data_IF_149292698740
#
_entry.id   IF_149292698740
#
_cell.length_a   1.000
_cell.length_b   1.000
_cell.length_c   1.000
_cell.angle_alpha   90.00
_cell.angle_beta   90.00
_cell.angle_gamma   90.00
#
_symmetry.space_group_name_H-M   'P 1'
#
loop_
_entity.id
_entity.type
_entity.pdbx_description
1 polymer ?
#
# COMPACT_ATOMS: atom_id res chain seq x y z
N UNK A 1 -15.28 26.10 -38.71
CA UNK A 1 -14.07 25.39 -38.12
C UNK A 1 -14.10 24.19 -38.94
N UNK A 2 -12.29 23.91 -38.89
CA UNK A 2 -11.86 22.45 -39.46
C UNK A 2 -12.52 21.50 -38.96
N UNK A 3 -13.41 20.82 -39.82
CA UNK A 3 -14.37 19.66 -39.15
C UNK A 3 -12.98 18.60 -39.07
N UNK A 4 -13.17 17.45 -38.38
CA UNK A 4 -12.17 16.21 -38.30
C UNK A 4 -12.92 15.27 -39.79
N UNK A 5 -12.16 14.74 -40.40
CA UNK A 5 -12.78 13.78 -41.29
C UNK A 5 -13.30 12.39 -40.70
N UNK A 6 -14.61 12.84 -41.50
CA UNK A 6 -15.73 11.41 -40.95
C UNK A 6 -14.73 10.04 -40.48
N UNK A 7 -14.27 9.40 -41.53
CA UNK A 7 -13.51 8.64 -41.68
C UNK A 7 -12.43 8.07 -40.33
N UNK A 8 -11.99 8.99 -39.73
CA UNK A 8 -10.89 9.13 -39.08
C UNK A 8 -11.76 9.05 -37.36
N UNK A 9 -12.29 10.14 -37.38
CA UNK A 9 -13.70 10.29 -36.30
C UNK A 9 -14.50 8.78 -36.21
N UNK A 10 -14.72 8.08 -37.43
CA UNK A 10 -15.32 6.86 -37.16
C UNK A 10 -14.72 5.55 -36.89
N UNK A 11 -13.24 5.43 -37.08
CA UNK A 11 -12.10 4.89 -36.43
C UNK A 11 -11.85 5.14 -35.38
N UNK A 12 -11.71 6.53 -34.77
CA UNK A 12 -11.59 7.31 -33.26
C UNK A 12 -12.73 6.35 -32.41
N UNK A 13 -13.83 6.29 -32.96
CA UNK A 13 -15.27 6.12 -32.13
C UNK A 13 -15.19 4.81 -31.94
N UNK A 14 -15.05 3.51 -32.86
CA UNK A 14 -14.80 2.66 -33.26
C UNK A 14 -13.35 1.61 -32.04
N UNK A 15 -12.48 1.82 -32.30
CA UNK A 15 -11.25 1.52 -31.89
C UNK A 15 -11.07 2.28 -29.97
N UNK A 16 -11.83 3.37 -30.28
CA UNK A 16 -11.77 4.03 -28.67
C UNK A 16 -12.63 3.54 -28.01
N UNK A 17 -14.32 2.81 -28.30
CA UNK A 17 -14.99 1.62 -27.99
C UNK A 17 -14.41 1.13 -27.62
N UNK A 18 -13.74 0.26 -28.28
CA UNK A 18 -12.89 -1.43 -27.72
C UNK A 18 -12.15 -0.54 -26.70
N UNK A 19 -11.16 0.02 -26.81
CA UNK A 19 -10.35 0.57 -26.17
C UNK A 19 -10.49 0.90 -24.74
N UNK A 20 -11.93 1.60 -24.41
CA UNK A 20 -12.61 1.97 -23.00
C UNK A 20 -13.30 0.30 -22.20
N UNK A 21 -14.13 -0.64 -23.19
CA UNK A 21 -14.36 -1.81 -23.06
C UNK A 21 -13.37 -2.58 -22.14
N UNK A 22 -12.02 -2.81 -23.01
CA UNK A 22 -10.71 -3.37 -22.37
C UNK A 22 -10.25 -2.70 -21.29
N UNK A 23 -10.11 -1.34 -20.93
CA UNK A 23 -9.73 -1.26 -19.29
C UNK A 23 -10.81 -1.23 -18.54
N UNK A 24 -11.88 -0.85 -18.99
CA UNK A 24 -12.95 -1.37 -17.31
C UNK A 24 -13.27 -2.73 -17.47
N UNK A 25 -12.96 -4.07 -18.48
CA UNK A 25 -12.92 -5.47 -18.29
C UNK A 25 -11.72 -5.93 -17.56
N UNK A 26 -10.72 -5.48 -17.55
CA UNK A 26 -9.62 -5.14 -17.24
C UNK A 26 -9.43 -4.69 -15.59
N UNK A 27 -9.97 -3.92 -15.46
CA UNK A 27 -10.41 -3.32 -14.20
C UNK A 27 -11.16 -4.24 -13.30
N UNK A 28 -12.46 -4.49 -13.74
CA UNK A 28 -12.84 -5.38 -13.03
C UNK A 28 -12.52 -7.22 -13.00
N UNK A 29 -11.36 -7.24 -13.71
CA UNK A 29 -10.88 -8.97 -13.44
C UNK A 29 -10.00 -8.56 -12.22
N UNK A 30 -9.06 -7.23 -12.16
CA UNK A 30 -8.63 -6.86 -10.70
C UNK A 30 -9.62 -6.77 -10.11
N UNK A 31 -10.79 -6.35 -9.40
CA UNK A 31 -11.25 -6.68 -8.60
C UNK A 31 -11.31 -7.78 -8.18
N UNK A 32 -12.37 -8.94 -9.11
CA UNK A 32 -12.47 -10.19 -9.19
C UNK A 32 -11.13 -10.74 -8.58
N UNK A 33 -10.43 -10.99 -9.21
CA UNK A 33 -9.05 -11.48 -8.55
C UNK A 33 -9.15 -11.56 -7.20
N UNK A 34 -8.72 -9.99 -6.83
CA UNK A 34 -8.81 -9.50 -5.31
C UNK A 34 -9.51 -10.26 -4.07
N UNK A 35 -11.20 -10.42 -4.57
CA UNK A 35 -11.82 -10.73 -4.06
C UNK A 35 -12.28 -12.18 -4.18
N UNK A 36 -11.80 -12.76 -5.34
CA UNK A 36 -11.48 -14.44 -5.04
C UNK A 36 -10.35 -14.68 -4.22
N UNK A 37 -9.47 -14.34 -4.75
CA UNK A 37 -7.95 -14.47 -3.77
C UNK A 37 -8.12 -14.42 -2.48
N UNK A 38 -9.19 -13.20 -1.89
CA UNK A 38 -9.11 -12.80 -0.41
C UNK A 38 -10.03 -14.23 0.28
N UNK A 39 -11.09 -14.61 -0.59
CA UNK A 39 -11.99 -15.63 0.03
C UNK A 39 -10.80 -16.83 -0.12
N UNK A 40 -10.07 -17.31 -1.25
CA UNK A 40 -9.33 -18.33 -1.11
C UNK A 40 -8.42 -18.51 0.32
N UNK A 41 -8.08 -17.57 0.80
CA UNK A 41 -7.33 -17.26 2.24
C UNK A 41 -8.14 -18.15 3.41
N UNK A 42 -7.95 -19.34 3.73
CA UNK A 42 -8.24 -19.93 5.04
C UNK A 42 -7.69 -19.14 6.13
N UNK A 43 -6.74 -19.59 6.12
CA UNK A 43 -5.44 -18.93 7.92
C UNK A 43 -5.78 -17.56 7.79
N UNK A 44 -5.74 -16.89 9.41
CA UNK A 44 -6.15 -15.57 9.50
C UNK A 44 -5.00 -14.83 9.72
N UNK A 45 -3.61 -15.42 9.70
CA UNK A 45 -2.77 -14.38 9.68
C UNK A 45 -2.44 -13.68 8.63
N UNK A 46 -2.37 -15.14 7.34
CA UNK A 46 -1.79 -14.64 5.95
C UNK A 46 -3.22 -13.84 5.19
N UNK A 47 -4.23 -14.15 5.65
CA UNK A 47 -5.52 -12.84 5.56
C UNK A 47 -5.55 -11.37 6.43
N UNK A 48 -5.14 -11.48 6.79
CA UNK A 48 -4.64 -10.60 8.21
C UNK A 48 -3.76 -9.62 6.77
N UNK A 49 -2.56 -9.91 6.77
CA UNK A 49 -1.39 -9.51 5.97
C UNK A 49 -1.36 -9.73 4.46
N UNK A 50 -2.53 -10.02 3.70
CA UNK A 50 -2.81 -9.86 2.90
C UNK A 50 -3.86 -8.62 2.64
N UNK A 51 -4.51 -8.55 3.54
CA UNK A 51 -5.58 -7.20 3.39
C UNK A 51 -4.33 -6.48 3.54
N UNK A 52 -3.73 -5.79 4.66
CA UNK A 52 -2.83 -4.72 5.00
C UNK A 52 -2.22 -4.22 3.61
N UNK A 53 -1.55 -5.20 3.31
CA UNK A 53 -0.61 -4.66 1.91
C UNK A 53 -1.33 -4.47 0.96
N UNK A 54 -2.30 -5.20 0.35
CA UNK A 54 -2.98 -4.95 -1.26
C UNK A 54 -4.09 -4.64 -1.26
N UNK A 55 -4.66 -4.48 -0.67
CA UNK A 55 -6.44 -4.49 -0.02
C UNK A 55 -6.59 -3.02 -0.82
N UNK A 56 -6.38 -2.20 -0.49
CA UNK A 56 -6.30 -0.84 -0.77
C UNK A 56 -5.90 -0.30 -2.45
N UNK A 57 -4.37 -1.18 -2.34
CA UNK A 57 -3.98 -0.80 -3.80
C UNK A 57 -4.84 -1.74 -5.11
N UNK A 58 -5.11 -2.87 -5.03
CA UNK A 58 -5.76 -3.31 -5.95
C UNK A 58 -7.64 -2.78 -6.11
N UNK A 59 -8.11 -1.94 -5.27
CA UNK A 59 -9.12 -1.30 -5.24
C UNK A 59 -8.52 -0.10 -6.06
N UNK A 60 -7.78 0.79 -5.72
CA UNK A 60 -7.28 2.01 -6.74
C UNK A 60 -6.88 1.71 -7.61
N UNK A 61 -6.53 0.44 -8.10
CA UNK A 61 -5.87 0.18 -9.61
C UNK A 61 -7.26 0.08 -10.46
N UNK A 62 -7.90 -0.67 -10.07
CA UNK A 62 -9.33 -1.38 -10.31
C UNK A 62 -10.21 0.33 -11.27
N UNK A 63 -10.13 0.82 -10.22
CA UNK A 63 -10.83 2.30 -9.70
C UNK A 63 -10.34 3.19 -11.04
N UNK A 64 -9.40 3.59 -11.11
CA UNK A 64 -8.24 3.97 -11.98
C UNK A 64 -8.23 3.53 -13.56
N UNK A 65 -8.36 2.48 -13.53
CA UNK A 65 -8.64 1.53 -14.80
C UNK A 65 -10.17 1.68 -15.77
N UNK A 66 -11.21 1.87 -14.91
CA UNK A 66 -12.76 2.38 -14.67
C UNK A 66 -12.86 3.58 -15.34
N UNK A 67 -12.33 4.40 -14.48
CA UNK A 67 -12.53 6.01 -14.61
C UNK A 67 -11.61 6.22 -15.97
N UNK A 68 -10.71 5.64 -16.31
CA UNK A 68 -9.80 6.18 -17.58
C UNK A 68 -10.18 5.41 -19.20
N UNK A 69 -11.29 4.01 -18.58
CA UNK A 69 -12.44 3.68 -19.60
C UNK A 69 -13.74 4.53 -19.70
N UNK A 70 -14.13 4.92 -19.04
CA UNK A 70 -15.52 5.85 -18.41
C UNK A 70 -15.35 7.06 -19.59
N UNK A 71 -14.26 7.67 -19.05
CA UNK A 71 -13.67 9.00 -19.93
C UNK A 71 -13.31 8.72 -21.35
N UNK A 72 -12.63 7.77 -21.93
CA UNK A 72 -12.36 7.35 -23.25
C UNK A 72 -13.65 7.07 -23.84
N UNK A 73 -14.84 6.17 -22.89
CA UNK A 73 -15.85 6.22 -23.50
C UNK A 73 -16.74 7.07 -23.89
N UNK A 74 -16.88 7.91 -22.70
CA UNK A 74 -17.52 9.20 -23.01
C UNK A 74 -16.89 9.71 -24.55
N UNK A 75 -15.83 10.25 -24.84
CA UNK A 75 -15.46 10.64 -25.96
C UNK A 75 -15.93 10.26 -27.33
N UNK A 76 -16.38 8.86 -27.33
CA UNK A 76 -16.44 8.35 -28.50
C UNK A 76 -17.86 8.04 -28.94
N UNK A 77 -18.85 8.82 -27.84
CA UNK A 77 -20.62 9.18 -28.20
C UNK A 77 -20.57 10.20 -29.24
N UNK A 78 -19.81 10.72 -29.56
CA UNK A 78 -20.25 12.13 -30.46
C UNK A 78 -19.72 11.17 -32.00
N UNK A 79 -20.96 11.77 -33.32
CA UNK A 79 -20.71 10.96 -34.62
C UNK A 79 -20.08 12.78 -35.31
N UNK A 80 -20.05 13.66 -34.57
CA UNK A 80 -19.83 14.64 -35.86
C UNK A 80 -18.95 15.72 -34.58
N UNK A 81 -17.62 16.43 -35.09
CA UNK A 81 -17.30 17.73 -34.06
C UNK A 81 -16.16 18.13 -34.77
N UNK A 82 -16.40 19.24 -34.45
CA UNK A 82 -14.72 20.01 -35.42
C UNK A 82 -13.27 19.65 -34.36
N UNK A 83 -12.54 19.88 -35.04
CA UNK A 83 -11.10 19.74 -34.52
C UNK A 83 -10.69 20.74 -32.68
N UNK A 84 -11.33 21.56 -32.67
CA UNK A 84 -11.18 22.47 -31.43
C UNK A 84 -11.72 21.56 -30.78
N UNK A 85 -13.23 21.65 -30.76
CA UNK A 85 -14.31 20.77 -29.62
C UNK A 85 -14.17 19.37 -29.64
N UNK A 86 -13.45 18.29 -30.57
CA UNK A 86 -12.82 17.13 -30.03
C UNK A 86 -11.65 17.50 -28.91
N UNK A 87 -10.28 18.06 -28.89
CA UNK A 87 -9.45 18.47 -28.01
C UNK A 87 -10.30 18.97 -26.37
N UNK A 88 -11.34 20.04 -26.92
CA UNK A 88 -12.13 20.39 -25.60
C UNK A 88 -12.74 19.16 -25.06
N UNK A 89 -13.34 18.11 -25.38
CA UNK A 89 -13.80 16.76 -24.99
C UNK A 89 -12.87 16.17 -24.39
N UNK A 90 -12.10 16.01 -24.90
CA UNK A 90 -10.56 15.37 -24.27
C UNK A 90 -10.24 15.76 -22.61
N UNK A 91 -9.87 16.94 -23.19
CA UNK A 91 -9.05 17.98 -22.02
C UNK A 91 -10.39 17.87 -20.77
N UNK A 92 -11.70 18.46 -21.02
CA UNK A 92 -12.90 18.46 -19.83
C UNK A 92 -13.02 16.81 -19.23
N UNK A 93 -13.06 15.65 -20.14
CA UNK A 93 -13.32 14.31 -19.58
C UNK A 93 -12.02 13.90 -18.56
N UNK A 94 -11.12 14.10 -19.44
CA UNK A 94 -9.29 13.77 -18.43
C UNK A 94 -9.51 14.73 -17.14
N UNK A 95 -10.09 16.42 -16.92
CA UNK A 95 -9.95 16.86 -15.78
C UNK A 95 -11.10 16.22 -14.85
N UNK A 96 -12.44 15.74 -15.18
CA UNK A 96 -13.40 14.94 -14.66
C UNK A 96 -12.99 13.78 -14.32
N UNK A 97 -11.71 12.79 -14.69
CA UNK A 97 -11.49 12.03 -14.44
C UNK A 97 -10.33 11.98 -13.28
N UNK A 98 -9.38 13.03 -13.34
CA UNK A 98 -8.56 13.48 -12.31
C UNK A 98 -9.36 13.54 -11.18
N UNK A 99 -9.94 14.67 -10.83
CA UNK A 99 -11.21 14.62 -9.90
C UNK A 99 -12.01 13.68 -9.27
N UNK A 100 -12.13 12.56 -10.09
CA UNK A 100 -12.92 11.55 -9.58
C UNK A 100 -11.76 10.32 -9.21
N UNK A 101 -10.41 10.28 -9.93
CA UNK A 101 -9.68 9.89 -9.33
C UNK A 101 -8.98 10.00 -7.96
N UNK A 102 -9.33 11.40 -7.86
CA UNK A 102 -8.12 12.44 -6.22
C UNK A 102 -9.46 11.74 -4.94
N UNK A 103 -10.61 12.03 -5.56
CA UNK A 103 -12.04 11.83 -4.70
C UNK A 103 -11.46 10.14 -4.30
N UNK A 104 -11.62 9.44 -4.88
CA UNK A 104 -11.59 7.95 -4.80
C UNK A 104 -10.46 7.54 -3.75
N UNK A 105 -8.92 8.12 -4.34
CA UNK A 105 -7.68 8.19 -3.66
C UNK A 105 -8.17 8.53 -1.89
N UNK A 106 -8.38 10.02 -1.97
CA UNK A 106 -8.62 10.07 -0.76
C UNK A 106 -9.70 9.71 0.22
N UNK A 107 -10.78 8.94 -0.74
CA UNK A 107 -11.81 7.99 -0.08
C UNK A 107 -10.95 6.69 1.09
N UNK A 108 -10.32 6.11 -0.39
CA UNK A 108 -9.32 4.76 -0.06
C UNK A 108 -8.01 5.14 1.34
N UNK A 109 -7.55 6.42 1.11
CA UNK A 109 -6.64 6.59 2.17
C UNK A 109 -7.10 7.38 3.71
N UNK A 110 -8.24 7.66 3.45
CA UNK A 110 -8.60 8.25 4.72
C UNK A 110 -9.82 8.21 5.66
N UNK A 111 -11.15 7.52 4.78
CA UNK A 111 -12.29 6.80 5.18
C UNK A 111 -12.18 5.54 5.19
N UNK A 112 -11.57 4.72 4.28
CA UNK A 112 -11.80 3.43 3.83
C UNK A 112 -10.93 2.27 5.22
N UNK A 113 -9.60 3.02 5.74
CA UNK A 113 -9.06 2.31 6.90
C UNK A 113 -9.55 2.11 7.85
N UNK A 114 -10.63 3.07 8.26
CA UNK A 114 -11.39 2.25 9.54
C UNK A 114 -12.13 0.92 9.35
N UNK A 115 -12.86 0.99 8.37
CA UNK A 115 -13.15 -0.23 7.35
C UNK A 115 -12.53 -2.03 7.77
N UNK A 116 -10.96 -1.67 7.51
CA UNK A 116 -10.53 -1.98 7.08
C UNK A 116 -9.55 -2.72 8.91
N UNK A 117 -9.28 -1.94 9.30
CA UNK A 117 -8.84 -1.96 10.49
C UNK A 117 -9.77 -2.16 12.05
N UNK A 118 -11.35 -2.63 11.73
CA UNK A 118 -12.07 -3.69 12.29
C UNK A 118 -12.19 -4.96 11.76
N UNK A 119 -12.29 -5.00 10.45
CA UNK A 119 -11.73 -6.30 10.00
C UNK A 119 -10.14 -7.24 10.83
N UNK A 120 -9.67 -6.34 10.77
CA UNK A 120 -8.20 -6.74 10.83
C UNK A 120 -8.08 -7.26 12.64
N UNK A 121 -8.64 -6.13 13.41
CA UNK A 121 -9.26 -6.45 14.67
C UNK A 121 -9.58 -7.73 14.86
N UNK A 122 -10.60 -8.29 14.23
CA UNK A 122 -11.71 -9.16 14.17
C UNK A 122 -10.73 -10.11 14.04
N UNK A 123 -9.88 -10.10 12.50
CA UNK A 123 -8.86 -11.43 12.01
C UNK A 123 -7.76 -11.69 13.31
N UNK A 124 -7.31 -10.37 13.94
CA UNK A 124 -5.86 -10.46 14.88
C UNK A 124 -6.63 -11.74 16.44
N UNK A 125 -7.93 -11.08 16.45
CA UNK A 125 -8.44 -11.65 17.34
C UNK A 125 -9.33 -12.87 18.04
N UNK A 126 -9.23 -13.45 16.59
CA UNK A 126 -10.16 -14.67 16.47
C UNK A 126 -9.93 -15.75 16.67
N UNK A 127 -10.12 -16.79 17.20
CA UNK A 127 -9.62 -18.16 18.07
C UNK A 127 -8.99 -18.85 16.84
N UNK A 128 -7.42 -18.91 17.16
CA UNK A 128 -7.08 -20.23 16.49
C UNK A 128 -7.35 -21.42 16.77
N UNK A 129 -7.12 -22.64 15.72
CA UNK A 129 -7.29 -23.72 15.85
C UNK A 129 -5.84 -24.53 15.79
N UNK A 130 -5.72 -25.27 16.80
CA UNK A 130 -4.24 -25.85 16.70
C UNK A 130 -4.30 -27.38 15.79
N UNK A 131 -3.03 -27.90 15.27
CA UNK A 131 -3.00 -28.95 14.26
C UNK A 131 -3.90 -30.35 14.55
N UNK A 132 -4.45 -30.28 16.01
CA UNK A 132 -5.65 -31.34 16.51
C UNK A 132 -7.03 -30.72 16.42
N UNK A 133 -7.42 -29.27 15.79
CA UNK A 133 -8.58 -28.57 15.51
C UNK A 133 -9.21 -28.33 16.90
N UNK A 134 -8.15 -28.21 17.99
CA UNK A 134 -8.65 -27.33 19.51
C UNK A 134 -8.69 -25.92 19.31
N UNK A 135 -8.99 -25.39 20.10
CA UNK A 135 -9.65 -23.98 20.30
C UNK A 135 -8.06 -23.66 21.22
N UNK A 136 -7.38 -22.93 20.47
CA UNK A 136 -6.19 -22.20 20.97
C UNK A 136 -6.64 -20.67 22.17
N UNK A 137 -6.22 -20.80 23.38
CA UNK A 137 -6.17 -19.68 23.87
C UNK A 137 -5.39 -18.63 23.42
N UNK A 138 -5.38 -17.28 23.18
CA UNK A 138 -4.48 -16.09 22.72
C UNK A 138 -4.44 -15.28 24.67
N UNK A 139 -2.60 -15.56 24.77
CA UNK A 139 -1.89 -15.19 25.88
C UNK A 139 -1.90 -13.84 26.24
N UNK A 140 -1.95 -13.57 27.48
CA UNK A 140 -1.54 -11.67 27.51
C UNK A 140 0.14 -11.67 27.45
N UNK A 141 0.48 -9.98 27.26
CA UNK A 141 1.38 -10.07 26.97
C UNK A 141 2.46 -10.33 28.00
N UNK A 142 1.96 -10.42 29.94
CA UNK A 142 2.58 -11.21 30.35
C UNK A 142 2.94 -12.55 30.87
N UNK A 143 2.09 -13.38 29.99
CA UNK A 143 2.07 -14.52 29.60
C UNK A 143 2.88 -15.17 28.63
N UNK A 144 2.96 -13.98 27.35
CA UNK A 144 3.70 -14.83 26.34
C UNK A 144 5.16 -14.28 26.40
N UNK A 145 5.77 -13.66 27.29
CA UNK A 145 7.34 -13.36 27.76
C UNK A 145 7.87 -14.44 27.63
N UNK A 146 7.34 -15.81 28.29
CA UNK A 146 7.75 -16.94 28.77
C UNK A 146 8.11 -17.92 27.57
N UNK A 147 7.14 -17.40 26.61
CA UNK A 147 7.69 -18.23 24.96
C UNK A 147 8.10 -17.42 23.88
N UNK A 148 8.70 -15.75 24.32
CA UNK A 148 8.98 -15.34 23.17
C UNK A 148 11.03 -15.36 23.49
N UNK A 149 11.66 -15.48 22.52
CA UNK A 149 13.16 -14.93 22.92
C UNK A 149 13.29 -13.37 23.55
N UNK A 150 14.47 -13.31 23.43
CA UNK A 150 14.77 -11.83 24.27
C UNK A 150 15.06 -11.19 23.02
N UNK A 151 15.39 -11.26 22.18
CA UNK A 151 15.38 -10.35 20.54
C UNK A 151 14.21 -10.18 20.42
N UNK A 152 13.17 -11.18 20.41
CA UNK A 152 11.40 -10.70 20.17
C UNK A 152 10.99 -9.90 21.21
N UNK A 153 11.17 -10.36 22.33
CA UNK A 153 10.97 -8.79 23.49
C UNK A 153 11.82 -8.04 22.82
N UNK A 154 12.32 -8.07 22.59
CA UNK A 154 13.44 -6.56 22.57
C UNK A 154 12.38 -5.78 21.29
N UNK A 155 12.38 -6.57 20.10
CA UNK A 155 11.24 -5.54 19.11
C UNK A 155 10.21 -5.25 19.68
N UNK A 156 9.54 -5.76 20.59
CA UNK A 156 8.54 -5.59 21.36
C UNK A 156 8.44 -3.82 22.57
N UNK A 157 9.92 -4.00 22.74
CA UNK A 157 9.95 -3.07 23.81
C UNK A 157 10.55 -2.13 22.80
N UNK A 158 10.56 -2.10 21.35
CA UNK A 158 11.43 -1.07 20.55
C UNK A 158 9.83 -0.48 19.71
N UNK A 159 8.78 -1.10 20.20
CA UNK A 159 7.34 -0.68 19.34
C UNK A 159 7.26 -1.26 18.28
N UNK A 160 8.35 -1.83 17.47
CA UNK A 160 8.64 -2.27 16.44
C UNK A 160 8.08 -3.39 15.56
N UNK A 161 7.71 -4.41 16.43
CA UNK A 161 7.06 -5.52 16.54
C UNK A 161 5.93 -5.90 17.08
N UNK A 162 4.97 -6.67 17.34
CA UNK A 162 4.18 -6.99 17.91
C UNK A 162 3.78 -8.56 18.02
N UNK A 163 4.04 -9.15 18.98
CA UNK A 163 3.99 -10.80 18.91
C UNK A 163 2.74 -11.35 19.47
N UNK A 164 1.74 -12.01 18.69
CA UNK A 164 0.86 -12.77 19.46
C UNK A 164 0.97 -14.08 19.81
N UNK A 165 1.15 -14.34 21.09
CA UNK A 165 1.39 -15.89 21.29
C UNK A 165 -0.16 -17.18 21.30
N UNK A 166 -0.35 -17.96 20.42
CA UNK A 166 -1.61 -18.85 21.01
C UNK A 166 -1.02 -19.68 21.36
N UNK A 167 -1.97 -20.64 22.10
CA UNK A 167 -1.56 -22.26 22.95
C UNK A 167 -2.59 -22.59 23.01
N UNK A 168 -2.51 -24.36 22.93
CA UNK A 168 -3.47 -25.21 23.14
C UNK A 168 -2.98 -25.69 24.43
N UNK A 169 -3.97 -25.30 25.33
CA UNK A 169 -3.36 -25.63 26.63
C UNK A 169 -3.41 -27.47 26.46
N UNK A 170 -4.07 -28.21 26.02
CA UNK A 170 -3.86 -29.47 26.49
C UNK A 170 -2.99 -30.03 25.80
N UNK A 171 -2.19 -29.88 24.25
CA UNK A 171 -1.30 -30.39 23.97
C UNK A 171 -0.14 -29.74 24.11
N UNK A 172 -0.28 -28.32 24.49
CA UNK A 172 1.17 -27.76 24.61
C UNK A 172 1.71 -27.04 23.18
N UNK A 173 1.02 -27.06 22.06
CA UNK A 173 1.27 -26.38 21.10
C UNK A 173 1.14 -25.01 20.67
N UNK A 174 2.43 -24.42 20.51
CA UNK A 174 2.48 -22.49 20.51
C UNK A 174 2.38 -22.29 19.61
N UNK A 175 1.86 -21.16 18.94
CA UNK A 175 1.62 -20.40 17.53
C UNK A 175 1.57 -19.03 18.03
N UNK A 176 2.94 -18.50 17.45
CA UNK A 176 3.33 -17.20 17.38
C UNK A 176 3.65 -16.49 16.36
N UNK A 177 2.70 -15.14 16.11
CA UNK A 177 2.05 -14.50 14.95
C UNK A 177 2.60 -12.98 14.90
N UNK A 178 3.54 -12.72 13.96
CA UNK A 178 4.33 -11.91 13.77
C UNK A 178 2.88 -10.36 13.69
N UNK A 179 3.15 -9.07 13.92
CA UNK A 179 2.25 -8.19 13.96
C UNK A 179 3.85 -6.61 13.33
N UNK A 180 3.29 -5.72 12.85
CA UNK A 180 3.79 -4.70 12.77
C UNK A 180 3.41 -3.78 13.69
N UNK A 181 4.56 -3.37 14.50
CA UNK A 181 4.07 -2.48 15.36
C UNK A 181 3.87 -0.70 15.21
N UNK A 182 3.91 -0.21 15.89
CA UNK A 182 3.64 1.46 15.68
C UNK A 182 4.64 1.95 15.79
N UNK A 183 6.10 1.72 15.82
CA UNK A 183 6.99 2.29 15.31
C UNK A 183 7.37 1.85 14.18
N UNK A 184 8.61 2.23 13.36
CA UNK A 184 9.54 1.85 12.48
C UNK A 184 10.57 1.47 12.83
N UNK A 185 11.23 0.49 12.76
CA UNK A 185 13.01 0.25 12.68
C UNK A 185 13.10 -1.06 11.68
N UNK A 186 14.32 -0.69 11.51
CA UNK A 186 15.07 -2.02 10.45
C UNK A 186 15.30 -2.93 11.05
N UNK A 187 15.64 -3.48 9.92
CA UNK A 187 16.18 -5.22 10.34
C UNK A 187 17.45 -4.89 10.92
N UNK A 188 17.99 -5.16 11.78
CA UNK A 188 19.40 -5.71 11.95
C UNK A 188 20.13 -6.57 11.01
N UNK A 189 21.21 -6.12 10.33
CA UNK A 189 21.94 -7.19 9.10
C UNK A 189 22.71 -7.95 10.10
N UNK A 190 23.06 -7.98 11.59
CA UNK A 190 23.69 -8.59 12.33
C UNK A 190 23.18 -9.77 13.47
N UNK A 191 22.04 -9.44 13.99
CA UNK A 191 21.45 -10.03 14.73
C UNK A 191 19.68 -10.58 14.18
N UNK A 192 19.37 -9.72 12.98
CA UNK A 192 18.14 -9.86 12.23
C UNK A 192 16.41 -9.62 12.96
N UNK A 193 16.62 -9.24 13.77
CA UNK A 193 15.47 -8.37 14.73
C UNK A 193 15.34 -6.99 14.09
N UNK A 194 14.55 -6.32 14.18
CA UNK A 194 13.95 -5.36 13.93
C UNK A 194 13.94 -4.23 14.83
N UNK A 195 15.31 -4.13 15.25
CA UNK A 195 15.55 -2.64 16.50
C UNK A 195 16.55 -2.20 16.06
N UNK A 196 16.82 -1.87 14.56
CA UNK A 196 18.10 -0.87 14.24
C UNK A 196 16.84 0.63 14.10
N UNK A 197 17.59 1.56 14.86
CA UNK A 197 16.85 2.93 15.08
C UNK A 197 18.29 3.57 14.31
N UNK A 198 17.48 4.97 14.03
CA UNK A 198 18.40 6.35 13.44
C UNK A 198 18.65 6.96 15.05
N UNK A 199 19.86 7.22 14.97
CA UNK A 199 20.45 7.87 16.34
C UNK A 199 20.59 9.15 15.95
N UNK A 200 21.51 9.63 14.41
CA UNK A 200 22.21 10.45 14.23
C UNK A 200 21.36 10.87 12.98
N UNK A 201 21.84 12.05 12.38
CA UNK A 201 21.77 12.31 11.04
C UNK A 201 22.85 13.72 10.98
N UNK A 202 23.48 13.71 10.05
CA UNK A 202 24.63 14.15 9.23
C UNK A 202 24.56 14.54 8.17
N UNK A 203 24.51 15.77 7.71
CA UNK A 203 25.13 16.67 6.64
C UNK A 203 26.57 16.29 6.38
N UNK A 204 26.45 15.54 5.69
CA UNK A 204 27.90 15.06 4.52
C UNK A 204 28.19 16.12 3.66
N UNK A 205 27.62 16.48 2.85
CA UNK A 205 27.79 17.53 1.59
C UNK A 205 26.50 18.24 1.99
N UNK A 206 26.46 19.55 2.16
CA UNK A 206 25.45 20.59 1.80
C UNK A 206 24.74 20.82 0.46
N UNK A 207 23.53 20.58 -0.09
CA UNK A 207 22.90 20.53 -1.38
C UNK A 207 23.06 21.61 -1.70
N UNK A 208 23.19 22.51 -3.18
CA UNK A 208 23.24 23.24 -3.80
C UNK A 208 21.85 23.63 -4.92
N UNK A 209 22.04 24.58 -5.72
CA UNK A 209 20.68 24.64 -6.80
C UNK A 209 21.30 23.94 -7.97
N UNK A 210 22.47 23.34 -8.33
CA UNK A 210 23.20 22.62 -9.51
C UNK A 210 23.28 21.02 -8.95
N UNK A 211 23.74 21.28 -7.56
CA UNK A 211 24.34 19.47 -7.39
C UNK A 211 23.05 19.46 -5.94
N UNK A 212 23.15 17.44 -5.80
CA UNK A 212 22.61 16.90 -4.69
C UNK A 212 23.61 17.05 -3.82
N UNK A 213 22.82 17.20 -2.47
CA UNK A 213 23.47 17.20 -1.17
C UNK A 213 23.32 15.50 -0.67
N UNK A 214 24.25 15.25 0.36
CA UNK A 214 24.51 13.88 1.13
C UNK A 214 24.40 14.16 2.23
N UNK A 215 23.63 13.35 3.04
CA UNK A 215 23.45 13.06 4.68
C UNK A 215 23.91 11.44 4.81
N UNK A 216 24.85 11.26 5.27
CA UNK A 216 24.73 9.89 6.55
C UNK A 216 23.73 10.12 7.86
N UNK A 217 22.91 8.43 7.83
CA UNK A 217 22.30 8.16 9.03
C UNK A 217 23.17 7.32 9.75
N UNK A 218 23.23 7.56 10.84
CA UNK A 218 24.03 6.40 11.86
C UNK A 218 22.59 5.89 12.39
N UNK A 219 22.68 4.42 12.55
CA UNK A 219 22.02 3.71 12.82
C UNK A 219 22.47 2.65 14.10
N UNK A 220 21.52 2.64 15.15
CA UNK A 220 22.20 1.70 16.11
C UNK A 220 21.11 0.66 16.86
N UNK A 221 21.02 -1.03 16.49
CA UNK A 221 20.66 -1.67 17.23
C UNK A 221 19.77 -1.61 18.57
N UNK A 222 18.99 -1.61 19.25
CA UNK A 222 19.21 -1.64 20.41
C UNK A 222 18.88 -2.77 20.96
N UNK A 223 19.22 -3.86 20.52
CA UNK A 223 19.12 -5.36 21.23
C UNK A 223 20.84 -5.61 21.61
N UNK A 224 21.22 -5.74 20.00
CA UNK A 224 22.82 -6.60 19.54
C UNK A 224 23.41 -4.93 19.89
N UNK A 225 23.62 -3.56 20.02
CA UNK A 225 24.58 -2.62 19.92
C UNK A 225 25.08 -2.80 18.93
N UNK A 226 24.60 -3.41 17.13
CA UNK A 226 25.00 -3.20 15.71
C UNK A 226 24.98 -1.78 15.75
N UNK A 227 26.53 -1.19 15.09
CA UNK A 227 26.12 0.18 14.70
C UNK A 227 26.13 -0.12 12.85
N UNK A 228 25.30 0.70 12.47
CA UNK A 228 25.79 0.63 10.55
C UNK A 228 25.20 2.40 10.07
N UNK A 229 26.10 2.68 8.97
CA UNK A 229 25.64 4.19 8.60
C UNK A 229 25.66 3.80 6.98
N UNK A 230 24.57 4.62 6.81
CA UNK A 230 23.65 4.59 5.03
C UNK A 230 23.76 6.00 4.52
N UNK A 231 24.35 6.43 3.42
CA UNK A 231 24.46 7.22 2.53
C UNK A 231 22.79 7.85 2.36
N UNK A 232 22.33 9.19 2.59
CA UNK A 232 20.88 8.91 1.75
C UNK A 232 21.41 10.85 1.19
N UNK A 233 20.59 10.21 -0.32
CA UNK A 233 20.94 11.94 -0.54
C UNK A 233 19.90 12.87 -0.54
N UNK A 234 20.29 13.85 -0.26
CA UNK A 234 19.24 15.19 -0.50
C UNK A 234 19.26 15.88 -1.92
N UNK A 235 17.88 16.25 -1.98
CA UNK A 235 17.74 16.34 -3.85
C UNK A 235 18.23 18.05 -3.46
N UNK A 236 18.93 18.45 -4.84
CA UNK A 236 19.12 20.13 -4.95
C UNK A 236 18.23 21.26 -4.38
N UNK A 237 18.80 22.17 -3.77
CA UNK A 237 17.71 23.33 -3.64
C UNK A 237 16.73 23.57 -5.13
N UNK A 238 15.71 24.70 -4.47
CA UNK A 238 14.94 24.75 -5.49
C UNK A 238 14.95 25.88 -5.28
N UNK A 239 15.67 26.99 -7.10
CA UNK A 239 16.52 28.49 -7.27
C UNK A 239 14.70 29.38 -6.23
N UNK A 240 14.84 29.99 -6.15
CA UNK A 240 14.35 30.99 -5.02
C UNK A 240 13.14 31.64 -6.56
N UNK A 241 12.17 31.01 -6.18
CA UNK A 241 10.81 31.64 -8.13
C UNK A 241 10.37 30.60 -8.06
N UNK A 242 10.55 29.03 -7.81
CA UNK A 242 9.73 28.18 -7.70
C UNK A 242 9.06 27.21 -6.54
N UNK A 243 8.32 28.18 -5.68
CA UNK A 243 7.87 27.57 -5.07
C UNK A 243 6.28 28.11 -5.31
N UNK A 244 5.63 26.76 -5.79
CA UNK A 244 4.05 26.39 -5.75
C UNK A 244 3.78 25.49 -5.24
#
# INVERSE_FOLDING_TARGET
>A
MQEISPSLLEAWNTYGKYGAYALVAIGLVVLIYHFLRLASIGDKKTKYDYINKNEINFLWYAFLLIIIGAALYSNTLVEQTGVLWFFVRIFVSSMLGIIAGVVVQNVLKFYYPFYIEKRLKKLRYSPRLSPDGRKMKLLSEEEEDEYLDEGMQAEELAFSVDYDVWIDEVSGYVKIEKYNGRLHALQCSECNYQTLRVMKEEVTRTATNDEDGEMMKYYECSYCGHKERKPFKINRLKPEGEAV
#
